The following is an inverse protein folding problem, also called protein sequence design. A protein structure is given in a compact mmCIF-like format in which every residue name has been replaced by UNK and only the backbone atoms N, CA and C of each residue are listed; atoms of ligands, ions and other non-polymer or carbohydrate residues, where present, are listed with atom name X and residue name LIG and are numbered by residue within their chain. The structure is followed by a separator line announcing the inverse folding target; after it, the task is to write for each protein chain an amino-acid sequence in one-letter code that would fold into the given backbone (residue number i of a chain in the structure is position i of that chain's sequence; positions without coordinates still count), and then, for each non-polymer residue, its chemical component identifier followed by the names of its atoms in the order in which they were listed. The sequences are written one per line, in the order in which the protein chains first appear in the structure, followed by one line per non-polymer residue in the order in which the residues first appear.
data_IF_875981550169
#
_entry.id   IF_875981550169
#
_cell.length_a   1.000
_cell.length_b   1.000
_cell.length_c   1.000
_cell.angle_alpha   90.00
_cell.angle_beta   90.00
_cell.angle_gamma   90.00
#
_symmetry.space_group_name_H-M   'P 1'
#
loop_
_entity.id
_entity.type
_entity.pdbx_description
1 polymer ?
#
# COMPACT_ATOMS: atom_id res chain seq x y z
N UNK A 1 1.38 -8.85 1.90
CA UNK A 1 1.31 -7.79 2.86
C UNK A 1 1.77 -6.35 1.96
N UNK A 2 0.52 -5.80 1.95
CA UNK A 2 0.88 -4.55 1.11
C UNK A 2 0.74 -2.98 1.49
N UNK A 3 1.75 -2.19 1.37
CA UNK A 3 1.74 -0.93 1.57
C UNK A 3 1.33 0.27 0.89
N UNK A 4 0.33 0.96 0.79
CA UNK A 4 -0.33 1.64 -0.03
C UNK A 4 0.13 3.09 0.53
N UNK A 5 1.10 3.36 1.24
CA UNK A 5 1.75 4.75 1.47
C UNK A 5 2.68 5.26 0.07
N UNK A 6 2.73 6.19 0.14
CA UNK A 6 3.95 6.92 -0.74
C UNK A 6 5.60 6.18 -0.42
N UNK A 7 6.46 6.18 -1.35
CA UNK A 7 7.42 4.85 -1.10
C UNK A 7 8.28 5.52 0.13
N UNK A 8 8.65 7.18 0.23
CA UNK A 8 9.61 7.59 1.48
C UNK A 8 8.94 7.60 2.37
N UNK A 9 7.47 7.13 2.68
CA UNK A 9 6.55 6.68 4.17
C UNK A 9 7.23 5.76 4.08
N UNK A 10 6.90 4.17 3.21
CA UNK A 10 7.36 3.18 3.51
C UNK A 10 9.04 3.09 3.86
N UNK A 11 9.61 3.98 3.31
CA UNK A 11 11.24 3.42 3.72
C UNK A 11 11.59 4.10 4.75
N UNK A 12 10.63 4.70 5.50
CA UNK A 12 11.11 5.57 6.79
C UNK A 12 11.92 6.81 6.56
N UNK A 13 12.06 7.18 5.32
CA UNK A 13 12.59 8.58 4.92
C UNK A 13 11.80 9.90 5.31
N UNK A 14 10.71 9.50 5.27
CA UNK A 14 9.74 11.00 5.56
C UNK A 14 8.38 10.42 6.20
N UNK A 15 8.15 10.93 8.02
CA UNK A 15 7.00 10.63 8.73
C UNK A 15 6.93 12.18 9.51
N UNK A 16 5.72 12.72 8.86
CA UNK A 16 5.22 13.79 9.00
C UNK A 16 4.09 13.60 10.68
N UNK A 17 3.39 12.15 10.49
CA UNK A 17 1.94 11.94 11.31
C UNK A 17 2.27 11.39 12.36
N UNK A 18 3.01 9.84 12.51
CA UNK A 18 3.03 9.13 13.66
C UNK A 18 4.59 9.36 14.24
N UNK A 19 5.00 8.14 15.43
CA UNK A 19 5.91 8.72 15.82
C UNK A 19 7.52 8.10 15.51
N UNK A 20 6.46 7.14 15.04
CA UNK A 20 8.16 5.90 14.58
C UNK A 20 7.94 6.01 12.74
N UNK A 21 8.91 6.21 12.07
CA UNK A 21 9.29 5.84 10.72
C UNK A 21 9.60 4.78 10.14
N UNK A 22 8.75 3.89 9.02
CA UNK A 22 9.15 2.92 8.52
C UNK A 22 7.88 1.87 8.31
N UNK A 23 7.94 0.37 7.90
CA UNK A 23 7.15 -0.32 7.35
C UNK A 23 6.86 -1.68 8.15
N UNK A 24 5.80 -1.81 8.03
CA UNK A 24 5.11 -3.55 8.93
C UNK A 24 6.32 -4.70 8.16
N UNK A 25 7.15 -5.09 8.61
CA UNK A 25 8.05 -6.50 7.76
C UNK A 25 7.37 -7.03 7.38
N UNK A 26 8.29 -7.61 6.18
CA UNK A 26 7.48 -8.06 4.97
C UNK A 26 6.22 -7.42 4.43
N UNK A 27 6.00 -6.29 3.96
CA UNK A 27 5.56 -5.25 3.40
C UNK A 27 6.49 -4.84 1.55
N UNK A 28 5.39 -5.22 1.11
CA UNK A 28 5.82 -4.70 -0.36
C UNK A 28 5.09 -3.69 -0.68
N UNK A 29 6.28 -2.41 -1.09
CA UNK A 29 5.28 -1.24 -1.22
C UNK A 29 4.35 -1.30 -2.64
N UNK A 30 3.44 -0.72 -2.26
CA UNK A 30 2.75 -0.28 -3.93
C UNK A 30 1.77 0.69 -3.84
N UNK A 31 2.10 2.12 -3.74
CA UNK A 31 1.77 3.63 -3.51
C UNK A 31 0.52 3.20 -4.67
N UNK A 32 -0.86 3.89 -3.72
CA UNK A 32 -2.05 3.92 -3.97
C UNK A 32 -1.74 5.29 -5.18
N UNK A 33 -0.86 6.08 -4.90
CA UNK A 33 -0.56 7.02 -6.44
C UNK A 33 -0.54 7.19 -7.47
N UNK A 34 0.34 5.83 -7.40
CA UNK A 34 0.58 4.81 -9.04
C UNK A 34 -0.09 4.65 -9.91
N UNK A 35 -1.70 4.60 -9.38
CA UNK A 35 -2.95 4.10 -10.12
C UNK A 35 -3.71 6.00 -10.32
N UNK A 36 -3.04 7.41 -9.98
CA UNK A 36 -3.68 8.21 -10.74
C UNK A 36 -3.06 8.65 -12.21
N UNK A 37 -3.75 10.10 -12.65
CA UNK A 37 -2.96 10.32 -13.81
C UNK A 37 -2.46 11.59 -13.39
N UNK A 38 -1.41 12.26 -13.38
CA UNK A 38 -0.17 13.04 -12.67
C UNK A 38 -0.90 14.09 -12.34
N UNK A 39 -0.92 14.13 -10.95
CA UNK A 39 -1.52 15.42 -9.53
C UNK A 39 -2.86 15.39 -9.97
N UNK A 40 -3.95 14.69 -10.61
CA UNK A 40 -5.12 14.94 -10.25
C UNK A 40 -5.37 13.18 -9.79
N UNK A 41 -6.75 13.36 -9.31
CA UNK A 41 -7.80 12.53 -8.59
C UNK A 41 -8.41 11.69 -9.65
N UNK A 42 -7.81 11.42 -10.82
CA UNK A 42 -8.08 11.04 -11.53
C UNK A 42 -7.60 9.64 -12.01
N UNK A 43 -8.56 8.79 -11.78
CA UNK A 43 -7.67 7.41 -12.08
C UNK A 43 -7.21 6.72 -13.59
N UNK A 44 -6.11 6.21 -13.37
CA UNK A 44 -5.57 6.02 -15.26
C UNK A 44 -6.49 4.45 -15.65
N UNK A 45 -6.81 4.18 -16.40
CA UNK A 45 -7.47 3.12 -17.46
C UNK A 45 -7.57 1.80 -16.56
N UNK A 46 -8.64 0.79 -16.75
CA UNK A 46 -8.00 -0.23 -16.42
C UNK A 46 -7.03 -1.55 -16.98
N UNK A 47 -7.05 -1.03 -18.21
CA UNK A 47 -5.60 -2.09 -18.48
C UNK A 47 -4.09 -1.07 -18.21
N UNK A 48 -3.87 -0.46 -18.00
CA UNK A 48 -2.66 0.84 -17.32
C UNK A 48 -2.93 0.23 -16.12
N UNK A 49 -3.67 0.03 -14.95
CA UNK A 49 -3.42 0.03 -13.55
C UNK A 49 -3.05 -1.65 -13.57
N UNK A 50 -3.93 -2.78 -14.30
CA UNK A 50 -3.49 -3.77 -14.57
C UNK A 50 -2.29 -3.91 -14.83
N UNK A 51 -1.65 -3.25 -15.67
CA UNK A 51 -0.55 -3.37 -16.20
C UNK A 51 0.78 -3.27 -15.09
N UNK A 52 0.84 -1.75 -14.49
CA UNK A 52 1.05 -1.47 -12.99
C UNK A 52 0.80 -2.51 -12.19
N UNK A 53 0.00 -2.92 -11.76
CA UNK A 53 -0.18 -3.86 -10.75
C UNK A 53 0.84 -5.41 -11.13
N UNK A 54 0.42 -5.78 -12.49
CA UNK A 54 1.21 -6.92 -13.01
C UNK A 54 2.96 -6.77 -12.79
N UNK A 55 3.42 -5.19 -13.01
CA UNK A 55 4.80 -5.00 -13.09
C UNK A 55 5.12 -5.24 -11.17
N UNK A 56 4.06 -5.08 -10.33
CA UNK A 56 4.68 -5.17 -8.66
C UNK A 56 3.98 -6.40 -8.42
N UNK A 57 3.91 -7.58 -9.22
CA UNK A 57 4.19 -8.77 -8.98
C UNK A 57 2.35 -9.18 -8.22
N UNK A 58 1.63 -8.15 -8.40
CA UNK A 58 -0.24 -8.45 -8.13
C UNK A 58 -0.76 -8.90 -9.44
N UNK A 59 -1.11 -10.58 -8.81
CA UNK A 59 -1.98 -11.35 -9.82
C UNK A 59 -3.61 -11.44 -9.20
N UNK A 60 -4.31 -12.16 -9.81
CA UNK A 60 -5.62 -12.70 -9.14
C UNK A 60 -5.52 -13.39 -8.40
N UNK A 61 -4.49 -14.25 -8.54
CA UNK A 61 -4.69 -15.50 -7.63
C UNK A 61 -3.76 -15.26 -6.25
N UNK A 62 -2.96 -14.29 -6.33
CA UNK A 62 -2.83 -13.69 -4.68
C UNK A 62 -3.05 -12.10 -4.58
N UNK A 63 -3.58 -11.98 -4.62
CA UNK A 63 -4.98 -10.86 -4.07
C UNK A 63 -5.93 -11.54 -3.09
N UNK A 64 -6.26 -12.34 -3.75
CA UNK A 64 -7.38 -13.34 -2.50
C UNK A 64 -6.62 -13.59 -1.63
N UNK A 65 -7.43 -12.50 -0.10
CA UNK A 65 -6.24 -13.23 1.08
C UNK A 65 -5.48 -12.23 1.70
N UNK A 66 -4.85 -11.64 0.76
CA UNK A 66 -3.73 -10.58 0.52
C UNK A 66 -4.15 -9.27 1.57
N UNK A 67 -3.49 -8.40 2.32
CA UNK A 67 -3.67 -8.04 3.14
C UNK A 67 -3.00 -6.14 2.81
N UNK A 68 -3.76 -5.24 2.66
CA UNK A 68 -3.35 -3.99 2.52
C UNK A 68 -3.77 -2.54 3.36
N UNK A 69 -2.70 -2.32 4.01
CA UNK A 69 -2.74 -0.83 5.48
C UNK A 69 -1.92 0.31 4.47
N UNK A 70 -2.19 1.42 5.46
CA UNK A 70 -1.89 2.81 4.52
C UNK A 70 -1.39 3.43 6.21
N UNK A 71 -1.35 4.73 6.08
CA UNK A 71 -1.28 5.08 7.36
C UNK A 71 -2.69 5.37 8.43
N UNK A 72 -3.34 6.01 7.96
CA UNK A 72 -4.84 5.74 8.62
C UNK A 72 -5.69 5.43 8.60
N UNK A 73 -5.71 4.39 6.87
CA UNK A 73 -6.87 3.42 6.30
C UNK A 73 -7.57 4.79 4.89
N UNK A 74 -6.56 5.75 4.58
CA UNK A 74 -7.19 7.01 3.66
C UNK A 74 -6.70 5.96 2.00
N UNK A 75 -5.46 6.68 1.81
CA UNK A 75 -4.73 5.63 0.71
C UNK A 75 -5.35 3.98 0.54
N UNK A 76 -5.05 3.34 1.55
CA UNK A 76 -5.55 1.59 1.14
C UNK A 76 -7.52 1.77 0.66
N UNK A 77 -8.00 1.71 1.73
CA UNK A 77 -9.33 2.31 1.25
C UNK A 77 -9.56 2.81 0.29
N UNK A 78 -8.80 3.44 -0.64
CA UNK A 78 -9.14 4.23 -2.32
C UNK A 78 -8.56 2.73 -3.24
N UNK A 79 -6.83 2.37 -2.48
CA UNK A 79 -6.33 0.82 -3.58
C UNK A 79 -7.46 -0.44 -3.53
N UNK A 80 -8.49 -0.20 -2.48
CA UNK A 80 -9.78 -1.54 -2.48
C UNK A 80 -10.73 -1.25 -3.33
N UNK A 81 -10.92 0.10 -3.28
CA UNK A 81 -12.06 0.57 -4.54
C UNK A 81 -11.10 0.22 -6.04
N UNK A 82 -10.02 0.35 -6.31
CA UNK A 82 -9.52 0.45 -7.40
C UNK A 82 -9.41 -0.93 -7.70
N UNK A 83 -8.78 -1.91 -7.10
CA UNK A 83 -8.72 -3.25 -7.20
C UNK A 83 -10.04 -3.93 -7.50
N UNK A 84 -11.09 -3.76 -7.16
CA UNK A 84 -12.21 -3.88 -7.04
C UNK A 84 -12.96 -3.67 -9.12
N UNK A 85 -12.71 -2.03 -8.95
CA UNK A 85 -12.81 -1.76 -9.93
C UNK A 85 -12.71 -2.20 -11.35
N UNK A 86 -11.14 -3.40 -11.51
CA UNK A 86 -10.08 -3.84 -11.97
C UNK A 86 -10.71 -5.51 -12.47
N UNK A 87 -11.51 -5.53 -11.17
CA UNK A 87 -12.24 -7.08 -11.05
C UNK A 87 -11.27 -7.89 -10.23
N UNK A 88 -10.29 -7.12 -9.02
CA UNK A 88 -9.43 -7.91 -8.24
C UNK A 88 -9.92 -8.06 -6.97
N UNK A 89 -10.59 -9.00 -6.61
CA UNK A 89 -11.61 -9.20 -5.07
C UNK A 89 -10.70 -9.62 -4.32
N UNK A 90 -11.27 -10.10 -3.08
CA UNK A 90 -10.88 -10.81 -1.50
C UNK A 90 -9.42 -10.32 -1.30
N UNK A 91 -9.17 -8.85 -1.67
CA UNK A 91 -8.05 -7.80 -0.76
C UNK A 91 -8.74 -7.61 0.85
N UNK A 92 -7.98 -8.16 2.12
CA UNK A 92 -8.48 -7.77 3.17
C UNK A 92 -7.39 -6.32 3.54
N UNK A 93 -8.00 -5.52 4.61
CA UNK A 93 -8.07 -3.80 4.78
C UNK A 93 -7.59 -4.66 6.55
N UNK A 94 -6.42 -3.39 6.43
CA UNK A 94 -6.04 -3.38 7.94
C UNK A 94 -6.03 -2.02 8.00
N UNK A 95 -7.29 -1.83 8.76
CA UNK A 95 -7.66 -0.47 8.16
C UNK A 95 -6.70 0.68 9.31
N UNK A 96 -6.31 0.28 10.87
CA UNK A 96 -5.36 1.05 11.45
C UNK A 96 -4.10 1.22 11.07
N UNK A 97 -3.98 0.58 9.98
CA UNK A 97 -2.79 0.54 9.65
C UNK A 97 -1.16 0.72 10.27
N UNK A 98 -0.29 1.59 9.64
CA UNK A 98 0.70 2.15 10.58
C UNK A 98 0.44 2.85 11.42
N UNK A 99 -0.37 3.79 11.52
CA UNK A 99 -0.46 4.51 12.67
C UNK A 99 -1.02 3.59 13.82
N UNK A 100 -1.86 2.65 13.98
CA UNK A 100 -1.84 1.81 14.75
C UNK A 100 -1.31 0.81 15.18
N UNK A 101 -0.09 0.23 14.01
CA UNK A 101 0.81 -0.72 14.43
C UNK A 101 1.89 -0.30 14.81
N UNK A 102 2.07 1.10 14.71
CA UNK A 102 3.61 1.95 14.49
C UNK A 102 3.74 2.62 16.56
N UNK A 103 2.53 2.44 16.59
CA UNK A 103 1.63 3.20 18.14
C UNK A 103 2.10 2.19 19.22
N UNK A 104 1.97 0.69 18.87
CA UNK A 104 2.56 -0.35 19.70
C UNK A 104 4.34 -0.38 20.13
N UNK A 105 4.81 -0.06 20.69
CA UNK A 105 5.98 -0.36 21.04
C UNK A 105 7.08 -1.87 21.28
N UNK A 106 6.11 -2.96 21.25
CA UNK A 106 6.36 -4.14 20.76
C UNK A 106 6.66 -4.31 19.53
N UNK A 107 5.70 -3.80 18.83
CA UNK A 107 5.44 -4.23 17.19
C UNK A 107 7.09 -3.81 16.63
N UNK A 108 7.02 -4.73 15.77
CA UNK A 108 8.19 -4.77 14.95
C UNK A 108 7.97 -3.40 13.72
N UNK A 109 9.05 -3.38 13.49
CA UNK A 109 9.36 -2.46 12.34
C UNK A 109 10.72 -2.72 10.93
N UNK A 110 10.63 -2.28 10.13
CA UNK A 110 11.73 -1.86 9.03
C UNK A 110 11.44 -1.04 8.21
N UNK A 111 12.84 -0.44 7.99
CA UNK A 111 12.76 0.71 6.83
C UNK A 111 13.45 0.17 5.62
N UNK A 112 13.59 1.17 4.64
CA UNK A 112 14.30 0.75 3.93
C UNK A 112 13.66 0.25 2.65
N UNK A 113 14.11 0.58 1.39
CA UNK A 113 13.26 0.17 0.06
C UNK A 113 13.69 -1.74 0.02
N UNK A 114 13.19 -2.54 0.43
CA UNK A 114 13.59 -3.72 0.56
C UNK A 114 12.97 -4.41 -1.01
N UNK A 115 11.98 -4.06 -0.76
CA UNK A 115 11.43 -4.83 -1.96
C UNK A 115 11.67 -5.09 -3.05
N UNK A 116 12.99 -4.16 -3.66
CA UNK A 116 13.94 -4.60 -4.56
C UNK A 116 15.00 -5.06 -4.77
N UNK A 117 14.95 -6.19 -3.49
CA UNK A 117 16.44 -6.69 -3.23
C UNK A 117 15.93 -8.04 -3.54
#
# INVERSE_FOLDING_TARGET
LLDARTRNRFAGRRENLDLKAGHIPGAVNLPERLFHTDGVTVWRSKEEILDILGQHGVTKENTEGAIIYSGSGNHSSLAIALFEYVGLTGLRHFVGGWSQWSANPKNPIERGDRDHV
#
